data_IF_662108957689
#
_entry.id   IF_662108957689
#
_cell.length_a   1.000
_cell.length_b   1.000
_cell.length_c   1.000
_cell.angle_alpha   90.00
_cell.angle_beta   90.00
_cell.angle_gamma   90.00
#
_symmetry.space_group_name_H-M   'P 1'
#
loop_
_entity.id
_entity.type
_entity.pdbx_description
1 polymer ?
#
# COMPACT_ATOMS: atom_id res chain seq x y z
N UNK A 1 11.05 -23.62 -35.12
CA UNK A 1 10.96 -23.64 -33.26
C UNK A 1 11.09 -22.66 -32.91
N UNK A 2 10.06 -21.97 -32.06
CA UNK A 2 10.39 -20.87 -31.06
C UNK A 2 10.29 -21.53 -29.63
N UNK A 3 11.13 -20.98 -28.93
CA UNK A 3 11.22 -22.07 -27.98
C UNK A 3 9.89 -21.70 -26.38
N UNK A 4 10.47 -22.62 -25.81
CA UNK A 4 10.14 -23.06 -24.33
C UNK A 4 10.12 -21.68 -23.57
N UNK A 5 9.77 -20.89 -23.31
CA UNK A 5 9.66 -20.47 -21.66
C UNK A 5 9.73 -20.44 -20.71
N UNK A 6 10.85 -20.93 -19.90
CA UNK A 6 10.65 -21.89 -18.00
C UNK A 6 10.29 -21.07 -17.25
N UNK A 7 9.02 -20.92 -17.04
CA UNK A 7 8.79 -20.38 -15.27
C UNK A 7 7.37 -20.24 -15.13
N UNK A 8 6.62 -21.51 -14.89
CA UNK A 8 5.08 -21.19 -14.09
C UNK A 8 5.29 -21.63 -12.43
N UNK A 9 5.78 -19.97 -12.07
CA UNK A 9 5.11 -20.07 -10.78
C UNK A 9 3.51 -20.01 -10.72
N UNK A 10 3.22 -20.41 -9.90
CA UNK A 10 1.67 -20.68 -9.48
C UNK A 10 1.00 -19.53 -8.76
N UNK A 11 1.12 -18.52 -9.91
CA UNK A 11 0.08 -17.08 -9.71
C UNK A 11 -1.00 -17.57 -9.76
N UNK A 12 -2.25 -17.23 -9.12
CA UNK A 12 -3.33 -16.76 -9.08
C UNK A 12 -3.65 -17.19 -10.57
N UNK A 13 -5.11 -17.54 -10.21
CA UNK A 13 -5.03 -17.49 -12.10
C UNK A 13 -5.62 -16.56 -12.83
N UNK A 14 -5.89 -15.34 -12.30
CA UNK A 14 -6.15 -13.92 -12.79
C UNK A 14 -4.77 -12.98 -12.32
N UNK A 15 -4.24 -13.13 -11.86
CA UNK A 15 -2.59 -12.19 -11.51
C UNK A 15 -1.75 -13.00 -12.91
N UNK A 16 -2.15 -12.75 -14.01
CA UNK A 16 -1.92 -12.42 -15.36
C UNK A 16 -2.09 -11.02 -16.12
N UNK A 17 -1.27 -10.39 -16.11
CA UNK A 17 -1.19 -9.00 -16.97
C UNK A 17 -2.22 -9.00 -17.64
N UNK A 18 -3.51 -8.91 -17.78
CA UNK A 18 -4.74 -9.66 -18.91
C UNK A 18 -5.32 -8.23 -19.44
N UNK A 19 -4.86 -7.02 -18.46
CA UNK A 19 -5.56 -5.69 -18.79
C UNK A 19 -4.20 -4.96 -18.66
N UNK A 20 -4.35 -3.26 -19.47
CA UNK A 20 -3.84 -2.48 -18.75
C UNK A 20 -4.34 -2.34 -17.63
N UNK A 21 -3.17 -1.77 -16.47
CA UNK A 21 -2.98 -1.74 -15.22
C UNK A 21 -3.72 -0.28 -15.08
N UNK A 22 -3.79 -0.15 -13.86
CA UNK A 22 -4.91 0.89 -13.29
C UNK A 22 -4.50 1.36 -12.11
N UNK A 23 -4.22 2.66 -11.76
CA UNK A 23 -3.92 3.33 -10.70
C UNK A 23 -5.12 3.34 -10.13
N UNK A 24 -5.19 2.73 -8.46
CA UNK A 24 -5.61 2.70 -7.35
C UNK A 24 -5.32 3.23 -6.37
N UNK A 25 -4.12 3.86 -6.02
CA UNK A 25 -3.37 4.89 -4.93
C UNK A 25 -2.61 5.66 -5.48
N UNK A 26 -2.52 6.83 -5.21
CA UNK A 26 -1.59 7.68 -5.57
C UNK A 26 -1.68 8.67 -6.77
N UNK A 27 -0.51 8.49 -8.02
CA UNK A 27 -0.86 9.15 -9.52
C UNK A 27 -0.79 10.27 -9.47
N UNK A 28 -0.91 11.20 -8.65
CA UNK A 28 -0.65 12.66 -9.01
C UNK A 28 0.98 13.08 -8.72
N UNK A 29 1.69 12.76 -9.07
CA UNK A 29 3.30 12.53 -8.58
C UNK A 29 3.71 12.85 -7.41
N UNK A 30 4.76 12.05 -6.96
CA UNK A 30 5.35 12.43 -5.54
C UNK A 30 5.26 13.08 -4.50
N UNK A 31 4.46 12.99 -3.68
CA UNK A 31 4.33 14.42 -2.78
C UNK A 31 3.49 13.94 -0.92
N UNK A 32 3.18 14.66 -0.61
CA UNK A 32 2.23 14.71 0.57
C UNK A 32 1.05 15.05 0.68
N UNK A 33 0.25 15.27 -0.66
CA UNK A 33 -0.78 15.72 -0.86
C UNK A 33 -1.89 14.13 -0.34
N UNK A 34 -3.35 14.35 -0.42
CA UNK A 34 -4.37 12.94 -0.06
C UNK A 34 -4.57 12.21 -1.23
N UNK A 35 -4.30 13.12 -2.60
CA UNK A 35 -3.78 12.57 -3.57
C UNK A 35 -2.37 11.47 -4.54
N UNK A 36 -1.59 12.04 -3.63
CA UNK A 36 0.08 11.94 -3.68
C UNK A 36 0.34 10.53 -2.59
N UNK A 37 1.73 10.27 -3.21
CA UNK A 37 2.19 9.23 -2.31
C UNK A 37 3.67 9.54 -2.74
N UNK A 38 4.88 9.23 -1.67
CA UNK A 38 6.12 9.80 -1.74
C UNK A 38 6.94 8.23 -0.97
N UNK A 39 7.33 7.21 -1.65
CA UNK A 39 8.34 6.51 -1.39
C UNK A 39 6.90 5.34 -0.96
N UNK A 40 5.97 4.79 -1.23
CA UNK A 40 5.20 3.94 -0.79
C UNK A 40 6.11 2.69 -0.85
N UNK A 41 6.27 1.45 -0.04
CA UNK A 41 7.13 0.25 0.26
C UNK A 41 6.16 -0.93 0.25
N UNK A 42 5.01 -0.77 1.27
CA UNK A 42 4.45 -2.02 1.32
C UNK A 42 2.65 -1.84 0.78
N UNK A 43 2.35 -2.94 0.98
CA UNK A 43 0.44 -2.63 1.06
C UNK A 43 -0.04 -4.22 1.54
N UNK A 44 -1.75 -3.86 1.84
CA UNK A 44 -2.32 -4.85 2.05
C UNK A 44 -4.01 -4.31 1.47
N UNK A 45 -4.21 -5.11 0.62
CA UNK A 45 -5.99 -5.57 0.53
C UNK A 45 -6.77 -6.07 1.30
N UNK A 46 -7.96 -5.71 1.29
CA UNK A 46 -8.54 -6.16 2.32
C UNK A 46 -9.76 -6.95 1.48
N UNK A 47 -10.60 -7.58 2.19
CA UNK A 47 -11.97 -8.03 1.23
C UNK A 47 -12.71 -7.24 0.48
N UNK A 48 -12.79 -6.09 0.85
CA UNK A 48 -13.68 -4.87 0.37
C UNK A 48 -13.03 -4.18 -0.93
N UNK A 49 -11.69 -4.29 -0.69
CA UNK A 49 -10.36 -3.75 -1.68
C UNK A 49 -10.24 -2.41 -1.37
N UNK A 50 -9.97 -2.34 -0.06
CA UNK A 50 -9.59 -1.03 0.62
C UNK A 50 -8.11 -1.10 0.39
N UNK A 51 -7.07 -0.43 0.11
CA UNK A 51 -6.11 -0.61 -0.47
C UNK A 51 -5.36 0.13 0.94
N UNK A 52 -4.59 -0.65 1.66
CA UNK A 52 -3.91 0.46 2.97
C UNK A 52 -1.86 0.22 2.43
N UNK A 53 -1.64 1.35 2.53
CA UNK A 53 -0.64 1.63 1.96
C UNK A 53 1.01 2.01 2.83
N UNK A 54 1.90 1.57 3.25
CA UNK A 54 2.81 2.16 4.13
C UNK A 54 3.69 2.62 3.11
N UNK A 55 3.44 4.34 3.75
CA UNK A 55 4.48 5.59 3.00
C UNK A 55 5.77 5.91 4.03
N UNK A 56 6.80 5.41 3.66
CA UNK A 56 7.56 5.57 3.83
C UNK A 56 8.93 7.06 4.19
N UNK A 57 8.34 7.24 2.90
CA UNK A 57 9.16 9.34 2.80
C UNK A 57 8.23 9.74 3.65
N UNK A 58 6.94 9.60 4.01
CA UNK A 58 6.10 10.47 4.76
C UNK A 58 5.12 10.28 6.12
N UNK A 59 6.68 8.76 6.09
CA UNK A 59 6.11 8.57 7.85
C UNK A 59 4.77 8.13 8.12
N UNK A 60 3.65 7.25 6.98
CA UNK A 60 2.33 7.42 7.50
C UNK A 60 1.74 5.77 7.06
N UNK A 61 0.25 5.79 7.49
CA UNK A 61 -0.35 4.19 7.17
C UNK A 61 -1.21 5.34 6.20
N UNK A 62 -1.85 5.27 5.13
CA UNK A 62 -2.69 5.63 4.21
C UNK A 62 -3.63 4.53 3.61
N UNK A 63 -5.39 4.86 4.50
CA UNK A 63 -6.13 4.27 3.59
C UNK A 63 -6.79 4.45 2.06
N UNK A 64 -6.93 3.81 1.35
CA UNK A 64 -7.50 4.09 -0.30
C UNK A 64 -8.59 3.01 -0.62
N UNK A 65 -9.96 3.71 -0.14
CA UNK A 65 -11.07 3.00 -0.88
C UNK A 65 -11.22 2.31 -1.33
N UNK A 66 -12.32 1.80 -2.15
CA UNK A 66 -12.07 0.94 -3.57
C UNK A 66 -13.02 1.99 -4.62
N UNK A 67 -11.83 2.62 -5.48
CA UNK A 67 -12.51 3.46 -6.34
C UNK A 67 -12.25 5.13 -5.69
N UNK A 68 -11.45 5.32 -4.91
CA UNK A 68 -11.55 6.57 -4.32
C UNK A 68 -10.23 7.31 -5.05
N UNK A 69 -10.42 8.72 -5.31
CA UNK A 69 -9.68 9.29 -5.29
C UNK A 69 -8.76 10.36 -4.49
N UNK A 70 -8.77 10.07 -3.64
CA UNK A 70 -7.92 10.31 -2.52
C UNK A 70 -7.77 9.18 -1.25
N UNK A 71 -6.60 9.30 -0.10
CA UNK A 71 -6.33 8.24 0.45
C UNK A 71 -6.75 9.19 1.92
N UNK A 72 -6.62 8.32 2.91
CA UNK A 72 -6.93 9.03 4.23
C UNK A 72 -5.91 8.30 4.95
N UNK A 73 -5.37 9.29 5.71
CA UNK A 73 -4.18 8.82 7.01
C UNK A 73 -4.87 8.35 8.17
N UNK A 74 -4.58 6.97 8.49
CA UNK A 74 -5.10 6.31 9.22
C UNK A 74 -4.34 5.78 10.43
N UNK A 75 -2.50 6.02 10.35
CA UNK A 75 -1.47 6.10 11.57
C UNK A 75 -0.46 6.83 10.65
N UNK A 76 0.38 7.13 11.74
CA UNK A 76 1.32 8.53 11.57
C UNK A 76 0.78 9.67 11.02
N UNK A 77 1.87 10.05 10.16
CA UNK A 77 1.38 11.58 9.36
C UNK A 77 1.84 12.77 10.07
N UNK A 78 2.31 12.63 11.62
CA UNK A 78 2.74 13.85 12.52
C UNK A 78 4.23 13.56 13.10
N UNK A 79 5.12 13.43 11.47
CA UNK A 79 6.43 13.89 11.49
C UNK A 79 7.11 12.36 11.74
N UNK A 80 8.54 11.77 11.44
CA UNK A 80 9.25 11.03 11.96
C UNK A 80 9.30 11.13 13.45
N UNK A 81 9.02 9.75 13.74
CA UNK A 81 9.57 9.47 15.56
C UNK A 81 9.33 8.34 16.00
N UNK A 82 8.95 8.15 17.70
CA UNK A 82 8.58 7.16 18.01
C UNK A 82 7.26 7.60 19.17
N UNK A 83 7.20 8.68 18.70
CA UNK A 83 5.85 9.32 19.58
C UNK A 83 4.16 8.53 19.32
N UNK A 84 3.60 8.40 20.40
CA UNK A 84 2.36 8.07 20.01
C UNK A 84 1.12 7.93 18.84
N UNK A 85 1.77 8.88 18.01
CA UNK A 85 0.94 9.14 16.67
C UNK A 85 1.72 9.59 15.15
N UNK A 86 3.20 9.22 15.77
CA UNK A 86 4.47 9.14 14.81
C UNK A 86 5.18 7.78 14.18
N UNK A 87 5.43 7.41 13.10
CA UNK A 87 5.90 6.74 12.77
C UNK A 87 7.49 6.72 11.96
N UNK A 88 8.15 6.01 11.87
CA UNK A 88 9.93 6.09 11.42
C UNK A 88 9.47 5.18 10.09
N UNK A 89 9.42 5.52 8.88
CA UNK A 89 9.98 4.95 7.97
C UNK A 89 9.56 3.32 7.65
N UNK A 90 7.78 3.69 7.74
CA UNK A 90 7.28 2.94 7.66
C UNK A 90 7.69 1.83 6.35
N UNK A 91 7.80 0.18 6.61
CA UNK A 91 7.84 -0.27 5.43
C UNK A 91 6.79 -1.78 4.88
N UNK A 92 6.22 -2.34 5.90
CA UNK A 92 4.53 -2.68 5.57
C UNK A 92 3.75 -2.65 6.59
N UNK A 93 2.47 -3.18 5.89
CA UNK A 93 1.22 -2.53 6.96
C UNK A 93 0.51 -4.18 6.33
N UNK A 94 0.03 -4.78 7.54
CA UNK A 94 -1.34 -6.03 7.11
C UNK A 94 -2.06 -5.51 8.68
N UNK A 95 -3.23 -6.10 8.11
CA UNK A 95 -4.45 -6.14 9.13
C UNK A 95 -4.56 -7.60 9.44
N UNK A 96 -5.02 -7.76 11.12
CA UNK A 96 -5.29 -8.23 11.74
C UNK A 96 -7.00 -8.58 11.42
N UNK A 97 -7.66 -9.21 11.25
CA UNK A 97 -8.98 -9.09 11.31
C UNK A 97 -9.64 -9.92 12.66
N UNK A 98 -8.71 -10.94 12.98
CA UNK A 98 -8.95 -11.13 14.38
C UNK A 98 -8.94 -10.75 15.37
N UNK A 99 -8.24 -9.14 15.79
CA UNK A 99 -8.16 -8.56 16.76
C UNK A 99 -8.66 -7.25 16.30
N UNK A 100 -9.14 -6.99 14.77
CA UNK A 100 -9.51 -5.54 14.53
C UNK A 100 -8.40 -4.69 14.91
N UNK A 101 -7.12 -4.82 14.50
CA UNK A 101 -5.79 -4.22 14.87
C UNK A 101 -4.88 -4.50 13.54
N UNK A 102 -4.10 -2.87 13.68
CA UNK A 102 -3.28 -2.75 12.17
C UNK A 102 -1.63 -3.34 12.93
N UNK A 103 -0.96 -4.15 12.24
CA UNK A 103 0.33 -4.32 12.51
C UNK A 103 1.25 -3.48 11.37
N UNK A 104 1.83 -2.54 11.63
CA UNK A 104 3.00 -2.01 10.93
C UNK A 104 4.77 -2.23 11.56
N UNK A 105 4.97 -2.57 10.21
CA UNK A 105 6.68 -2.72 10.04
C UNK A 105 7.23 -1.14 10.35
N UNK A 106 7.99 -0.99 11.82
CA UNK A 106 8.19 0.42 11.93
C UNK A 106 9.85 0.54 12.14
N UNK A 107 10.58 1.34 11.74
CA UNK A 107 11.96 1.03 12.18
C UNK A 107 12.34 1.73 13.46
#
# INVERSE_FOLDING_TARGET
>A
YPLRSPFSTNIHPNARWQQNGIIVAGGNRQGNGFNQLSDPCGLYVDDDQTIYVAEWSNHRIVEWKRGATSGQVIAGGNGQGSGDHQLDNPYDVIIDKERDSLIICDT
#
